data_IF_734794570521
#
_entry.id   IF_734794570521
#
_cell.length_a   1.000
_cell.length_b   1.000
_cell.length_c   1.000
_cell.angle_alpha   90.00
_cell.angle_beta   90.00
_cell.angle_gamma   90.00
#
_symmetry.space_group_name_H-M   'P 1'
#
loop_
_entity.id
_entity.type
_entity.pdbx_description
1 polymer ?
#
# COMPACT_ATOMS: atom_id res chain seq x y z
N UNK A 1 68.04 -5.49 -58.44
CA UNK A 1 68.26 -5.33 -57.32
C UNK A 1 67.63 -4.39 -56.97
N UNK A 2 67.04 -4.90 -55.37
CA UNK A 2 66.21 -4.07 -54.20
C UNK A 2 64.65 -4.18 -54.57
N UNK A 3 63.82 -4.57 -53.85
CA UNK A 3 63.36 -4.89 -52.66
C UNK A 3 62.87 -4.01 -51.81
N UNK A 4 61.92 -3.88 -50.89
CA UNK A 4 60.65 -3.92 -50.79
C UNK A 4 59.00 -3.50 -50.58
N UNK A 5 57.98 -4.09 -50.84
CA UNK A 5 56.69 -3.56 -49.76
C UNK A 5 55.65 -2.62 -49.11
N UNK A 6 54.54 -2.02 -49.53
CA UNK A 6 53.84 -2.93 -48.73
C UNK A 6 52.33 -2.37 -49.23
N UNK A 7 51.18 -3.27 -49.33
CA UNK A 7 50.06 -3.30 -49.08
C UNK A 7 49.32 -1.99 -48.48
N UNK A 8 48.29 -1.96 -48.60
CA UNK A 8 46.98 -2.51 -49.17
C UNK A 8 45.58 -1.82 -48.44
N UNK A 9 44.66 -0.74 -49.24
CA UNK A 9 43.42 -0.75 -48.81
C UNK A 9 43.10 0.00 -47.91
N UNK A 10 41.74 0.59 -47.57
CA UNK A 10 40.46 0.56 -47.94
C UNK A 10 39.99 1.97 -47.93
N UNK A 11 38.73 2.25 -49.02
CA UNK A 11 37.52 3.14 -48.79
C UNK A 11 37.38 2.86 -47.32
N UNK A 12 36.65 4.16 -46.53
CA UNK A 12 35.58 4.24 -45.11
C UNK A 12 34.77 5.08 -45.76
N UNK A 13 33.41 5.51 -46.35
CA UNK A 13 32.37 5.81 -46.57
C UNK A 13 32.02 4.93 -44.58
N UNK A 14 31.64 5.42 -43.91
CA UNK A 14 30.13 4.92 -43.09
C UNK A 14 29.74 6.16 -42.43
N UNK A 15 28.37 6.55 -42.39
CA UNK A 15 27.35 6.85 -41.66
C UNK A 15 27.70 6.43 -40.35
N UNK A 16 26.85 6.94 -38.88
CA UNK A 16 26.39 6.90 -38.04
C UNK A 16 26.07 7.76 -36.91
N UNK A 17 25.33 8.83 -37.21
CA UNK A 17 24.85 9.89 -35.94
C UNK A 17 23.59 9.65 -35.68
N UNK A 18 23.11 8.50 -35.19
CA UNK A 18 22.15 8.00 -34.64
C UNK A 18 22.62 8.24 -33.09
N UNK A 19 21.99 9.23 -32.27
CA UNK A 19 22.00 9.29 -30.46
C UNK A 19 21.58 8.20 -30.38
N UNK A 20 22.24 7.18 -29.54
CA UNK A 20 21.49 6.15 -29.02
C UNK A 20 20.84 6.46 -27.89
N UNK A 21 19.52 6.61 -27.52
CA UNK A 21 19.24 6.64 -26.36
C UNK A 21 19.38 5.49 -25.68
N UNK A 22 20.83 5.27 -25.10
CA UNK A 22 21.29 4.39 -24.38
C UNK A 22 19.83 3.45 -22.81
N UNK A 23 18.56 3.13 -22.93
CA UNK A 23 18.27 2.84 -21.88
C UNK A 23 19.52 1.85 -21.02
N UNK A 24 19.85 2.35 -20.62
CA UNK A 24 20.59 1.23 -19.06
C UNK A 24 19.75 0.32 -18.82
N UNK A 25 20.25 -0.74 -19.59
CA UNK A 25 19.64 -2.13 -19.36
C UNK A 25 21.08 -2.56 -18.14
N UNK A 26 21.10 -1.86 -17.07
CA UNK A 26 22.33 -2.47 -16.18
C UNK A 26 20.61 -3.04 -15.38
N UNK A 27 20.50 -4.40 -14.96
CA UNK A 27 19.52 -4.97 -14.37
C UNK A 27 19.98 -4.56 -12.98
N UNK A 28 21.22 -4.03 -12.31
CA UNK A 28 21.98 -3.45 -11.22
C UNK A 28 21.46 -1.97 -11.02
N UNK A 29 20.16 -1.35 -11.59
CA UNK A 29 19.69 -0.12 -11.67
C UNK A 29 18.75 0.22 -11.16
N UNK A 30 17.94 0.89 -9.84
CA UNK A 30 16.17 0.89 -9.36
C UNK A 30 15.81 1.75 -10.34
N UNK A 31 14.85 1.66 -10.76
CA UNK A 31 13.34 2.00 -11.36
C UNK A 31 13.85 3.62 -11.25
N UNK A 32 14.14 4.72 -11.78
CA UNK A 32 14.38 6.01 -11.82
C UNK A 32 12.70 6.58 -12.47
N UNK A 33 12.37 6.07 -13.31
CA UNK A 33 10.84 6.46 -14.25
C UNK A 33 9.97 5.83 -13.34
N UNK A 34 8.69 5.97 -13.20
CA UNK A 34 7.69 5.67 -13.16
C UNK A 34 6.59 6.47 -13.67
N UNK A 35 5.67 5.66 -14.31
CA UNK A 35 4.29 6.62 -15.18
C UNK A 35 3.67 7.35 -14.18
N UNK A 36 3.13 8.50 -15.02
CA UNK A 36 2.08 9.17 -14.08
C UNK A 36 0.65 8.91 -13.62
N UNK A 37 0.66 8.05 -13.13
CA UNK A 37 -0.02 7.14 -13.27
C UNK A 37 -0.96 7.19 -11.56
N UNK A 38 -1.69 7.58 -11.33
CA UNK A 38 -1.89 8.15 -9.54
C UNK A 38 -2.72 6.46 -9.66
N UNK A 39 -2.53 5.68 -8.77
CA UNK A 39 -3.74 4.65 -8.52
C UNK A 39 -2.54 4.06 -6.73
N UNK A 40 -2.57 4.99 -5.44
CA UNK A 40 -2.04 5.01 -4.73
C UNK A 40 -2.21 3.50 -3.67
N UNK A 41 -0.99 2.84 -3.39
CA UNK A 41 -0.97 1.95 -2.72
C UNK A 41 -0.26 2.37 -1.07
N UNK A 42 -0.71 1.97 0.16
CA UNK A 42 0.04 2.13 1.03
C UNK A 42 0.38 0.88 1.62
N UNK A 43 1.81 1.23 1.92
CA UNK A 43 2.82 -0.11 2.48
C UNK A 43 3.17 0.36 4.04
N UNK A 44 3.81 -0.88 4.61
CA UNK A 44 4.64 -0.57 5.84
C UNK A 44 5.79 -1.62 5.98
N UNK A 45 6.75 -0.96 6.67
CA UNK A 45 8.03 -1.77 7.08
C UNK A 45 8.10 -2.51 8.57
N UNK A 46 6.98 -2.12 8.81
CA UNK A 46 6.99 -3.19 10.71
C UNK A 46 6.64 -2.02 11.41
N UNK A 47 7.25 -0.52 11.29
CA UNK A 47 7.48 0.51 11.49
C UNK A 47 6.28 1.76 11.13
N UNK A 48 6.06 1.74 10.37
CA UNK A 48 6.06 3.11 9.42
C UNK A 48 5.18 2.66 8.44
N UNK A 49 3.80 3.30 7.97
CA UNK A 49 2.47 3.08 7.44
C UNK A 49 3.02 4.48 6.47
N UNK A 50 3.38 4.42 5.26
CA UNK A 50 3.53 5.40 3.87
C UNK A 50 2.57 4.81 2.86
N UNK A 51 2.20 6.18 2.08
CA UNK A 51 1.40 6.09 0.59
C UNK A 51 2.33 6.23 0.11
N UNK A 52 2.34 5.65 -1.43
CA UNK A 52 3.13 5.31 -2.43
C UNK A 52 2.10 6.06 -3.74
N UNK A 53 2.71 6.89 -4.26
CA UNK A 53 1.46 7.39 -6.19
C UNK A 53 0.74 6.11 -6.85
N UNK A 54 1.82 4.76 -7.01
CA UNK A 54 1.53 3.87 -7.49
C UNK A 54 2.22 2.68 -7.30
N UNK A 55 2.03 1.49 -7.44
CA UNK A 55 2.47 0.20 -7.70
C UNK A 55 4.44 0.38 -7.82
N UNK A 56 4.41 0.87 -8.90
CA UNK A 56 5.73 1.28 -9.04
C UNK A 56 6.71 2.37 -8.44
N UNK A 57 6.47 3.12 -8.00
CA UNK A 57 6.77 4.06 -7.00
C UNK A 57 7.10 3.07 -5.75
N UNK A 58 6.24 2.14 -5.09
CA UNK A 58 6.54 1.55 -3.75
C UNK A 58 7.52 0.47 -4.70
N UNK A 59 7.81 -0.07 -5.48
CA UNK A 59 8.87 -1.24 -6.13
C UNK A 59 10.09 -0.17 -6.41
N UNK A 60 10.43 0.83 -6.79
CA UNK A 60 11.46 1.67 -6.92
C UNK A 60 12.10 1.93 -5.70
N UNK A 61 11.29 2.61 -4.80
CA UNK A 61 11.74 2.90 -3.58
C UNK A 61 12.28 1.79 -2.61
N UNK A 62 11.74 0.74 -2.70
CA UNK A 62 11.78 -0.63 -1.87
C UNK A 62 13.21 -1.01 -2.57
N UNK A 63 13.27 -1.22 -4.09
CA UNK A 63 15.13 -1.15 -4.65
C UNK A 63 15.79 -0.37 -4.02
N UNK A 64 15.89 0.62 -3.04
CA UNK A 64 16.90 1.43 -3.23
C UNK A 64 17.15 1.21 -1.36
N UNK A 65 15.82 0.86 -0.73
CA UNK A 65 15.86 0.56 0.30
C UNK A 65 16.84 -1.12 0.45
N UNK A 66 15.91 -1.87 0.08
CA UNK A 66 17.06 -2.97 -0.03
C UNK A 66 18.57 -2.72 -0.59
N UNK A 67 19.27 -2.32 -1.21
CA UNK A 67 20.76 -1.71 -1.28
C UNK A 67 20.98 -0.80 -0.65
N UNK A 68 20.19 -0.22 0.49
CA UNK A 68 21.01 0.08 1.70
C UNK A 68 20.67 -0.75 2.84
N UNK A 69 20.30 -1.76 2.80
CA UNK A 69 20.36 -2.80 3.78
C UNK A 69 19.06 -2.45 4.31
N UNK A 70 18.28 -1.69 4.14
CA UNK A 70 16.76 -1.11 4.99
C UNK A 70 15.64 -2.31 4.80
N UNK A 71 14.79 -2.40 5.82
CA UNK A 71 13.40 -3.25 5.32
C UNK A 71 12.82 -2.65 4.50
N UNK A 72 12.17 -3.47 3.42
CA UNK A 72 11.23 -2.91 2.60
C UNK A 72 9.67 -2.66 3.17
N UNK A 73 9.02 -1.85 2.60
CA UNK A 73 7.47 -1.62 2.40
C UNK A 73 6.75 -2.81 2.11
N UNK A 74 6.03 -3.79 2.83
CA UNK A 74 4.93 -4.96 2.39
C UNK A 74 3.88 -3.68 1.95
N UNK A 75 3.19 -4.21 0.69
CA UNK A 75 1.88 -3.63 0.66
C UNK A 75 0.59 -4.33 1.83
N UNK A 76 -0.45 -2.72 1.98
CA UNK A 76 -1.31 -3.21 3.26
C UNK A 76 -2.51 -2.52 2.63
N UNK A 77 -3.45 -2.94 3.36
CA UNK A 77 -4.87 -1.95 3.10
C UNK A 77 -4.63 -0.43 3.41
N UNK A 78 -5.70 0.58 2.24
CA UNK A 78 -5.17 1.88 2.33
C UNK A 78 -5.62 2.63 3.35
N UNK A 79 -6.23 2.01 4.24
CA UNK A 79 -7.23 2.47 5.45
C UNK A 79 -6.16 2.52 7.04
N UNK A 80 -4.92 1.77 6.90
CA UNK A 80 -3.84 2.25 7.38
C UNK A 80 -3.30 3.06 7.09
N UNK A 81 -2.85 3.98 6.30
CA UNK A 81 -2.77 5.34 5.53
C UNK A 81 -3.30 6.39 5.44
N UNK A 82 -4.61 6.16 5.70
CA UNK A 82 -5.74 7.28 5.44
C UNK A 82 -6.62 7.67 6.44
N UNK A 83 -6.77 6.85 7.81
CA UNK A 83 -8.12 6.46 8.70
C UNK A 83 -6.91 7.21 9.87
N UNK A 84 -8.34 7.53 10.75
CA UNK A 84 -7.76 8.27 11.85
C UNK A 84 -8.05 7.23 12.55
N UNK A 85 -6.48 6.51 13.25
CA UNK A 85 -6.28 5.72 14.62
C UNK A 85 -7.14 6.52 15.70
N UNK A 86 -8.17 5.61 16.15
CA UNK A 86 -8.81 5.96 17.82
C UNK A 86 -9.25 5.10 18.77
N UNK A 87 -8.85 4.95 19.69
CA UNK A 87 -9.32 4.47 21.14
C UNK A 87 -11.15 3.98 21.43
N UNK A 88 -11.33 4.96 21.24
CA UNK A 88 -13.03 4.49 21.00
C UNK A 88 -13.47 5.12 19.69
N UNK A 89 -13.94 3.85 19.31
CA UNK A 89 -14.98 3.87 17.93
C UNK A 89 -16.30 4.42 18.15
N UNK A 90 -16.91 4.11 19.13
CA UNK A 90 -18.35 4.53 19.68
C UNK A 90 -18.77 6.02 19.87
N UNK A 91 -17.34 6.51 20.72
CA UNK A 91 -17.63 7.82 20.44
C UNK A 91 -17.44 8.69 19.38
N UNK A 92 -16.58 8.29 18.63
CA UNK A 92 -16.44 9.16 17.47
C UNK A 92 -17.34 8.64 16.31
N UNK A 93 -18.14 7.67 16.09
CA UNK A 93 -19.11 7.41 15.36
C UNK A 93 -21.01 7.86 15.88
N UNK A 94 -20.65 8.74 17.05
CA UNK A 94 -21.72 9.11 17.73
C UNK A 94 -22.56 8.49 18.43
N UNK A 95 -22.31 7.50 19.72
CA UNK A 95 -22.63 6.91 20.91
C UNK A 95 -23.64 6.05 20.60
N UNK A 96 -23.30 5.48 19.45
CA UNK A 96 -24.68 4.55 19.01
C UNK A 96 -25.06 3.77 20.21
N UNK A 97 -26.15 3.50 20.23
CA UNK A 97 -27.41 2.43 21.32
C UNK A 97 -27.30 1.27 20.29
N UNK A 98 -26.88 0.48 21.03
CA UNK A 98 -26.95 -1.20 20.56
C UNK A 98 -28.10 -2.14 21.39
N UNK A 99 -28.82 -1.04 22.02
CA UNK A 99 -30.73 -1.97 22.03
C UNK A 99 -31.46 -1.75 21.37
N UNK A 100 -30.96 -1.63 20.02
CA UNK A 100 -32.04 -1.71 19.24
C UNK A 100 -32.57 -3.02 19.14
N UNK A 101 -34.32 -3.64 18.88
CA UNK A 101 -34.66 -4.46 18.41
C UNK A 101 -34.10 -5.25 17.10
N UNK A 102 -33.75 -6.54 17.33
CA UNK A 102 -33.04 -7.12 15.98
C UNK A 102 -31.34 -6.84 16.28
N UNK A 103 -30.67 -5.85 16.46
CA UNK A 103 -29.17 -6.13 16.78
C UNK A 103 -28.76 -6.95 18.10
N UNK A 104 -29.48 -6.05 19.18
CA UNK A 104 -29.08 -6.57 20.05
C UNK A 104 -28.77 -8.39 20.29
N UNK A 105 -27.31 -8.79 20.13
CA UNK A 105 -27.13 -9.61 20.33
C UNK A 105 -26.10 -10.21 21.45
N UNK A 106 -26.44 -10.70 22.78
CA UNK A 106 -25.53 -11.16 24.14
C UNK A 106 -24.24 -11.63 23.50
N UNK A 107 -23.44 -11.14 23.01
CA UNK A 107 -21.74 -11.94 22.80
C UNK A 107 -21.45 -12.42 24.36
N UNK A 108 -20.88 -13.63 23.72
CA UNK A 108 -19.94 -14.38 24.61
C UNK A 108 -18.55 -13.81 25.12
N UNK A 109 -18.20 -13.49 26.60
CA UNK A 109 -16.71 -13.07 26.82
C UNK A 109 -15.52 -13.10 26.47
N UNK A 110 -14.94 -14.01 25.02
CA UNK A 110 -14.79 -13.67 24.28
C UNK A 110 -13.91 -12.83 23.77
N UNK A 111 -12.48 -12.50 24.28
CA UNK A 111 -11.87 -10.77 23.72
C UNK A 111 -10.70 -11.81 22.57
N UNK A 112 -11.08 -11.60 21.40
CA UNK A 112 -10.68 -11.43 20.23
C UNK A 112 -10.35 -10.61 19.61
N UNK A 113 -9.04 -9.53 19.73
CA UNK A 113 -9.45 -7.82 19.15
C UNK A 113 -9.43 -8.28 17.70
N UNK A 114 -10.10 -7.23 17.28
CA UNK A 114 -9.90 -6.81 15.50
C UNK A 114 -9.61 -5.78 15.52
N UNK A 115 -8.89 -4.71 14.65
CA UNK A 115 -8.37 -3.94 14.18
C UNK A 115 -9.56 -3.65 12.76
N UNK A 116 -10.57 -2.49 12.96
CA UNK A 116 -11.79 -2.42 12.02
C UNK A 116 -11.54 -1.37 11.77
N UNK A 117 -11.94 -0.81 10.60
CA UNK A 117 -12.78 0.43 10.24
C UNK A 117 -13.70 0.70 8.65
N UNK A 118 -13.71 1.88 8.75
CA UNK A 118 -14.90 2.17 7.79
C UNK A 118 -14.19 3.24 6.70
N UNK A 119 -13.04 3.09 6.54
CA UNK A 119 -12.70 4.54 5.51
C UNK A 119 -12.26 5.49 6.09
N UNK A 120 -12.79 6.17 7.34
CA UNK A 120 -12.43 7.67 8.04
C UNK A 120 -11.92 7.18 9.61
N UNK A 121 -12.37 5.98 9.91
CA UNK A 121 -12.22 5.73 11.44
C UNK A 121 -11.30 4.60 11.44
N UNK A 122 -9.95 4.25 12.29
CA UNK A 122 -9.85 2.54 12.33
C UNK A 122 -9.44 2.29 14.17
N UNK A 123 -10.25 1.40 14.54
CA UNK A 123 -9.69 1.32 15.90
C UNK A 123 -10.08 -0.17 16.60
N UNK A 124 -9.59 -0.38 17.53
CA UNK A 124 -10.26 -1.81 18.19
C UNK A 124 -11.34 -2.19 18.30
N UNK A 125 -11.79 -3.34 17.63
CA UNK A 125 -12.81 -3.77 18.28
C UNK A 125 -12.85 -5.37 19.55
N UNK A 126 -13.40 -5.40 20.27
CA UNK A 126 -13.16 -6.36 21.57
C UNK A 126 -13.40 -7.93 20.66
N UNK A 127 -14.44 -8.37 19.69
CA UNK A 127 -14.53 -9.88 19.33
C UNK A 127 -15.32 -8.74 17.86
N UNK A 128 -15.64 -10.38 16.54
CA UNK A 128 -16.33 -10.44 15.90
C UNK A 128 -17.94 -10.06 16.19
N UNK A 129 -17.81 -10.94 17.06
CA UNK A 129 -19.74 -10.80 17.43
C UNK A 129 -19.68 -9.33 18.23
N UNK A 130 -19.21 -8.43 18.48
CA UNK A 130 -19.19 -6.67 18.65
C UNK A 130 -19.25 -6.37 17.46
N UNK A 131 -18.40 -6.86 16.67
CA UNK A 131 -18.56 -5.84 15.36
C UNK A 131 -19.85 -6.09 14.85
N UNK A 132 -20.39 -7.00 14.82
CA UNK A 132 -21.69 -7.68 13.71
C UNK A 132 -22.47 -6.76 14.11
N UNK A 133 -22.94 -6.48 15.88
CA UNK A 133 -24.15 -5.73 16.93
C UNK A 133 -23.67 -4.75 17.02
N UNK A 134 -22.26 -3.67 16.37
CA UNK A 134 -22.39 -2.61 15.90
C UNK A 134 -22.77 -1.87 14.95
N UNK A 135 -21.64 -2.82 14.01
CA UNK A 135 -22.38 -2.33 12.31
C UNK A 135 -24.03 -2.94 12.29
N UNK A 136 -24.75 -3.74 12.86
CA UNK A 136 -26.14 -3.43 12.57
C UNK A 136 -26.71 -2.33 13.21
N UNK A 137 -26.31 -1.93 14.57
CA UNK A 137 -26.51 -1.14 15.04
C UNK A 137 -26.58 0.15 14.16
N UNK A 138 -25.40 0.33 13.71
CA UNK A 138 -25.20 1.78 12.36
C UNK A 138 -25.36 1.70 11.75
N UNK A 139 -26.30 0.46 10.85
CA UNK A 139 -27.41 0.54 9.78
C UNK A 139 -28.80 0.72 10.27
N UNK A 140 -29.37 0.35 11.85
CA UNK A 140 -30.68 0.92 12.29
C UNK A 140 -30.46 2.35 12.13
N UNK A 141 -28.90 2.93 12.35
CA UNK A 141 -29.28 4.31 12.29
C UNK A 141 -28.93 5.35 11.70
N UNK A 142 -29.21 4.68 10.42
CA UNK A 142 -29.05 5.56 8.80
C UNK A 142 -27.94 5.10 8.11
N UNK A 143 -26.62 4.71 8.67
CA UNK A 143 -24.75 4.40 8.44
C UNK A 143 -25.54 3.82 6.67
N UNK A 144 -24.63 4.07 5.88
CA UNK A 144 -24.70 3.19 4.10
C UNK A 144 -23.91 2.27 4.57
N UNK A 145 -24.13 1.54 3.53
CA UNK A 145 -23.06 0.57 4.12
C UNK A 145 -21.60 0.36 3.78
N UNK A 146 -21.26 1.27 3.21
CA UNK A 146 -19.58 2.02 2.92
C UNK A 146 -19.33 2.60 4.20
N UNK A 147 -20.18 2.83 5.32
CA UNK A 147 -19.78 3.50 6.55
C UNK A 147 -19.57 2.34 7.40
N UNK A 148 -20.10 1.35 7.27
CA UNK A 148 -19.70 0.29 8.45
C UNK A 148 -18.24 -0.02 8.38
N UNK A 149 -18.12 -0.85 9.43
CA UNK A 149 -16.60 -1.54 10.08
C UNK A 149 -16.36 -2.69 9.46
N UNK A 150 -15.43 -2.48 8.82
CA UNK A 150 -14.85 -3.74 8.13
C UNK A 150 -13.39 -4.26 8.68
N UNK A 151 -13.03 -5.43 8.65
CA UNK A 151 -11.54 -5.80 9.07
C UNK A 151 -10.04 -5.69 8.51
N UNK A 152 -9.68 -4.90 9.23
CA UNK A 152 -8.43 -4.71 8.68
C UNK A 152 -6.88 -6.13 9.17
N UNK A 153 -7.15 -6.40 10.03
CA UNK A 153 -6.05 -7.33 10.60
C UNK A 153 -7.08 -7.61 11.91
N UNK A 154 -6.42 -8.71 12.32
CA UNK A 154 -7.04 -9.65 13.94
C UNK A 154 -5.35 -8.81 14.86
N UNK A 155 -5.85 -8.80 16.40
CA UNK A 155 -5.15 -8.86 17.00
C UNK A 155 -4.93 -7.28 17.48
N UNK A 156 -4.38 -5.59 16.40
CA UNK A 156 -3.48 -4.69 16.56
C UNK A 156 -4.47 -3.64 15.71
N UNK A 157 -4.20 -2.37 16.01
CA UNK A 157 -4.12 -1.25 15.24
C UNK A 157 -3.16 -0.28 15.55
#
# INVERSE_FOLDING_TARGET
MGSQTLSLCCCLALLSGIAATSVSNNATDCPQFCPAIFMPVCGHDGFIYKEFASICNLKAFNCQRERSALTTYATTDMDWCRTEQVTDLQEKLGNIKLDINGCLKPCTMIYQPLCVSNGKYRGLMPSACTLETFNCALQAHGAKPTELLRVLRADSC
#
